data_IF_194475933782
#
_entry.id   IF_194475933782
#
_cell.length_a   1.000
_cell.length_b   1.000
_cell.length_c   1.000
_cell.angle_alpha   90.00
_cell.angle_beta   90.00
_cell.angle_gamma   90.00
#
_symmetry.space_group_name_H-M   'P 1'
#
loop_
_entity.id
_entity.type
_entity.pdbx_description
1 polymer ?
#
# COMPACT_ATOMS: atom_id res chain seq x y z
N UNK A 1 9.36 20.70 35.07
CA UNK A 1 8.91 21.43 33.81
C UNK A 1 7.63 20.79 32.82
N UNK A 2 7.25 21.86 33.00
CA UNK A 2 5.61 21.64 32.40
C UNK A 2 5.49 22.03 30.68
N UNK A 3 4.81 20.89 29.68
CA UNK A 3 4.38 20.85 28.89
C UNK A 3 3.83 22.72 28.03
N UNK A 4 3.79 23.47 29.26
CA UNK A 4 3.21 24.97 28.60
C UNK A 4 4.44 25.66 28.27
N UNK A 5 5.78 25.43 28.77
CA UNK A 5 7.08 25.89 28.33
C UNK A 5 7.34 25.90 27.06
N UNK A 6 6.78 24.84 26.64
CA UNK A 6 7.77 24.50 25.08
C UNK A 6 6.13 25.01 23.82
N UNK A 7 5.20 24.79 24.10
CA UNK A 7 4.32 25.70 23.59
C UNK A 7 4.65 27.56 23.39
N UNK A 8 5.19 28.10 24.61
CA UNK A 8 5.49 29.18 24.71
C UNK A 8 6.13 29.83 23.54
N UNK A 9 7.89 28.87 23.90
CA UNK A 9 8.87 29.06 22.14
C UNK A 9 8.77 28.64 21.00
N UNK A 10 7.32 27.95 20.78
CA UNK A 10 7.22 28.00 19.33
C UNK A 10 6.58 28.52 18.51
N UNK A 11 5.75 30.07 19.47
CA UNK A 11 5.21 31.27 19.19
C UNK A 11 5.82 32.12 18.82
N UNK A 12 7.18 32.60 19.50
CA UNK A 12 8.17 33.26 19.00
C UNK A 12 9.28 33.38 18.12
N UNK A 13 9.15 32.03 17.60
CA UNK A 13 11.03 31.84 16.32
C UNK A 13 9.78 32.39 14.84
N UNK A 14 9.07 32.56 14.33
CA UNK A 14 8.07 33.04 13.11
C UNK A 14 7.70 31.82 12.43
N UNK A 15 7.92 30.21 13.14
CA UNK A 15 7.47 29.13 12.12
C UNK A 15 6.19 29.03 12.08
N UNK A 16 5.50 29.84 13.08
CA UNK A 16 3.81 29.90 12.64
C UNK A 16 3.34 29.99 11.30
N UNK A 17 3.75 31.10 10.66
CA UNK A 17 3.29 30.94 9.50
C UNK A 17 3.92 29.48 8.68
N UNK A 18 4.89 29.15 8.41
CA UNK A 18 5.14 27.52 8.07
C UNK A 18 4.35 26.72 8.60
N UNK A 19 3.70 26.51 9.28
CA UNK A 19 2.98 25.82 10.33
C UNK A 19 1.78 25.50 9.74
N UNK A 20 1.08 26.95 9.99
CA UNK A 20 -0.57 27.26 9.55
C UNK A 20 -0.78 27.29 7.85
N UNK A 21 0.34 27.29 7.34
CA UNK A 21 0.79 27.15 5.40
C UNK A 21 0.64 25.86 5.36
N UNK A 22 1.16 24.93 5.86
CA UNK A 22 1.24 23.46 5.95
C UNK A 22 -0.11 22.89 6.33
N UNK A 23 -0.78 23.45 6.98
CA UNK A 23 -2.20 23.51 7.72
C UNK A 23 -3.21 23.88 6.88
N UNK A 24 -2.77 25.06 6.04
CA UNK A 24 -3.56 25.27 4.63
C UNK A 24 -3.82 24.57 3.76
N UNK A 25 -2.72 24.43 3.47
CA UNK A 25 -2.47 23.34 2.28
C UNK A 25 -2.58 21.65 2.05
N UNK A 26 -3.24 20.86 3.41
CA UNK A 26 -3.47 20.03 3.78
C UNK A 26 -4.82 20.45 4.09
N UNK A 27 -5.44 21.11 4.94
CA UNK A 27 -7.27 21.60 4.89
C UNK A 27 -7.74 21.73 3.70
N UNK A 28 -6.98 22.47 3.39
CA UNK A 28 -7.80 22.54 1.34
C UNK A 28 -7.62 21.78 0.55
N UNK A 29 -7.10 20.19 0.67
CA UNK A 29 -6.98 19.20 -0.07
C UNK A 29 -8.12 18.18 0.24
N UNK A 30 -8.50 17.91 1.04
CA UNK A 30 -9.57 17.32 1.80
C UNK A 30 -11.13 17.60 0.95
N UNK A 31 -10.92 19.10 0.31
CA UNK A 31 -11.66 19.00 -1.22
C UNK A 31 -10.94 19.50 -1.93
N UNK A 32 -10.52 18.34 -3.02
CA UNK A 32 -9.68 18.61 -3.99
C UNK A 32 -10.22 19.57 -5.18
N UNK A 33 -9.18 20.50 -5.73
CA UNK A 33 -9.34 21.98 -6.27
C UNK A 33 -10.14 21.40 -7.22
N UNK A 34 -10.49 20.41 -7.99
CA UNK A 34 -11.71 19.48 -8.90
C UNK A 34 -12.87 19.00 -8.10
N UNK A 35 -13.46 19.38 -7.02
CA UNK A 35 -14.24 19.31 -6.56
C UNK A 35 -14.63 17.25 -5.66
N UNK A 36 -13.29 16.67 -6.03
CA UNK A 36 -13.24 15.53 -5.76
C UNK A 36 -14.16 14.82 -4.19
N UNK A 37 -14.79 13.96 -4.52
CA UNK A 37 -15.52 13.15 -3.75
C UNK A 37 -15.52 11.88 -3.01
N UNK A 38 -14.66 11.90 -1.64
CA UNK A 38 -13.62 10.47 -1.37
C UNK A 38 -14.82 9.23 -1.53
N UNK A 39 -16.34 9.55 -1.28
CA UNK A 39 -17.19 8.63 -1.23
C UNK A 39 -17.85 8.53 -2.87
N UNK A 40 -17.47 9.25 -4.11
CA UNK A 40 -17.60 9.27 -5.34
C UNK A 40 -17.75 7.73 -6.23
N UNK A 41 -16.38 7.12 -5.89
CA UNK A 41 -16.04 5.80 -6.70
C UNK A 41 -17.28 4.80 -6.09
N UNK A 42 -17.56 3.83 -6.95
CA UNK A 42 -18.37 2.56 -6.84
C UNK A 42 -17.61 1.35 -6.17
N UNK A 43 -16.05 1.58 -6.33
CA UNK A 43 -15.55 0.52 -5.42
C UNK A 43 -14.38 1.38 -4.91
N UNK A 44 -13.74 0.65 -3.93
CA UNK A 44 -12.54 0.86 -3.44
C UNK A 44 -11.40 -0.26 -3.19
N UNK A 45 -10.69 0.09 -4.00
CA UNK A 45 -9.16 -1.27 -3.58
C UNK A 45 -7.78 -0.50 -2.70
N UNK A 46 -7.77 -1.16 -1.80
CA UNK A 46 -7.00 -0.95 -0.77
C UNK A 46 -5.71 -1.64 -0.68
N UNK A 47 -4.31 -0.93 -0.98
CA UNK A 47 -3.32 -1.59 -0.57
C UNK A 47 -2.70 -2.17 0.83
N UNK A 48 -2.18 -2.92 1.83
CA UNK A 48 -2.41 -4.10 2.42
C UNK A 48 -0.89 -2.61 3.31
N UNK A 49 0.41 -3.16 3.06
CA UNK A 49 1.29 -2.60 4.09
C UNK A 49 2.10 -1.15 3.81
N UNK A 50 1.12 -0.68 4.75
CA UNK A 50 1.78 1.01 4.85
C UNK A 50 0.15 1.47 4.44
N UNK A 51 -0.86 1.24 4.55
CA UNK A 51 -2.14 1.42 4.05
C UNK A 51 -3.26 0.82 4.83
N UNK A 52 -3.95 -0.45 5.11
CA UNK A 52 -4.15 -1.01 5.21
C UNK A 52 -4.00 -1.10 6.91
N UNK A 53 -2.50 -1.39 7.20
CA UNK A 53 -1.46 -1.88 8.39
C UNK A 53 -0.51 -1.55 8.46
N UNK A 54 0.59 -1.71 9.51
CA UNK A 54 1.95 -2.07 9.64
C UNK A 54 2.35 -2.77 10.16
N UNK A 55 3.29 -3.92 9.30
CA UNK A 55 3.70 -4.70 10.74
C UNK A 55 5.22 -4.61 10.77
N UNK A 56 5.05 -4.96 12.35
CA UNK A 56 6.07 -4.82 13.25
C UNK A 56 7.32 -6.21 13.43
N UNK A 57 6.70 -7.03 12.69
CA UNK A 57 7.40 -8.39 12.44
C UNK A 57 7.93 -7.86 10.87
N UNK A 58 9.12 -9.27 11.03
CA UNK A 58 9.69 -9.42 10.01
C UNK A 58 9.49 -10.62 9.15
N UNK A 59 8.53 -11.20 9.35
CA UNK A 59 8.24 -12.50 8.27
C UNK A 59 8.52 -12.31 7.13
N UNK A 60 7.72 -11.47 6.45
CA UNK A 60 7.90 -11.44 4.89
C UNK A 60 8.99 -10.70 3.94
N UNK A 61 9.70 -10.07 5.08
CA UNK A 61 11.03 -9.47 4.83
C UNK A 61 11.85 -10.70 4.93
N UNK A 62 11.88 -11.63 5.74
CA UNK A 62 12.97 -12.68 6.42
C UNK A 62 12.67 -13.76 5.09
N UNK A 63 11.35 -13.80 4.48
CA UNK A 63 11.15 -15.01 3.85
C UNK A 63 11.17 -14.77 2.30
N UNK A 64 11.56 -13.18 2.15
CA UNK A 64 12.06 -12.91 0.82
C UNK A 64 13.38 -13.04 1.00
N UNK A 65 14.34 -12.71 1.91
CA UNK A 65 15.88 -12.84 1.81
C UNK A 65 16.03 -14.71 1.92
N UNK A 66 15.30 -15.30 2.62
CA UNK A 66 15.65 -16.87 2.20
C UNK A 66 14.91 -17.09 1.20
N UNK A 67 14.21 -16.90 0.50
CA UNK A 67 13.88 -17.93 -1.07
C UNK A 67 15.20 -17.37 -1.84
N UNK A 68 15.60 -16.15 -2.16
CA UNK A 68 16.58 -16.31 -2.92
C UNK A 68 18.40 -16.65 -2.78
N UNK A 69 18.15 -17.01 -1.17
CA UNK A 69 19.46 -18.07 -0.29
C UNK A 69 18.94 -19.29 -0.98
N UNK A 70 17.26 -20.08 -0.83
CA UNK A 70 17.38 -21.44 -0.87
C UNK A 70 17.20 -21.79 -2.73
N UNK A 71 16.22 -20.58 -3.24
CA UNK A 71 16.00 -21.09 -4.79
C UNK A 71 17.23 -20.81 -5.40
N UNK A 72 18.28 -19.56 -5.03
CA UNK A 72 19.44 -19.45 -5.99
C UNK A 72 20.73 -19.84 -5.86
N UNK A 73 20.46 -20.31 -4.36
CA UNK A 73 22.01 -20.17 -3.53
C UNK A 73 22.86 -18.84 -3.41
N UNK A 74 22.58 -17.47 -3.61
CA UNK A 74 22.56 -16.14 -3.25
C UNK A 74 22.30 -15.89 -1.90
N UNK A 75 23.14 -15.32 -0.83
CA UNK A 75 23.57 -14.88 0.62
C UNK A 75 22.95 -13.12 0.10
N UNK A 76 21.84 -12.63 -0.34
CA UNK A 76 21.64 -11.32 0.26
C UNK A 76 20.51 -10.66 0.49
N UNK A 77 20.00 -9.46 0.27
CA UNK A 77 19.03 -8.78 0.60
C UNK A 77 18.65 -8.13 0.17
N UNK A 78 16.57 -8.26 0.27
CA UNK A 78 16.02 -6.75 0.06
C UNK A 78 16.28 -5.78 0.55
N UNK A 79 16.84 -5.44 1.54
CA UNK A 79 17.22 -4.25 2.39
C UNK A 79 18.03 -2.81 1.20
N UNK A 80 18.52 -3.93 0.76
CA UNK A 80 19.39 -2.74 -0.24
C UNK A 80 18.70 -2.10 -1.36
N UNK A 81 17.42 -3.02 -1.99
CA UNK A 81 16.56 -2.13 -3.16
C UNK A 81 15.34 -1.45 -2.48
N UNK A 82 15.02 -0.49 -3.46
CA UNK A 82 13.50 0.23 -3.11
C UNK A 82 12.44 -0.84 -3.27
N UNK A 83 11.72 -1.16 -2.23
CA UNK A 83 11.10 -2.52 -2.04
C UNK A 83 9.61 -1.75 -1.99
N UNK A 84 9.47 -0.46 -1.34
CA UNK A 84 8.03 0.01 -0.69
C UNK A 84 7.16 0.25 -2.04
N UNK A 85 6.02 -0.32 -1.90
CA UNK A 85 5.23 -0.23 -3.42
C UNK A 85 5.32 -1.14 -4.43
N UNK A 86 6.69 -1.87 -4.21
CA UNK A 86 6.63 -2.82 -5.57
C UNK A 86 6.30 -4.06 -5.07
N UNK A 87 5.84 -5.19 -6.02
CA UNK A 87 5.58 -6.21 -5.98
C UNK A 87 6.78 -7.32 -5.39
N UNK A 88 6.02 -8.43 -5.16
CA UNK A 88 7.21 -9.69 -4.20
C UNK A 88 8.28 -10.26 -5.27
N UNK A 89 7.36 -10.48 -6.71
CA UNK A 89 8.29 -10.33 -8.21
C UNK A 89 9.41 -9.61 -8.31
N UNK A 90 8.86 -8.52 -8.25
CA UNK A 90 9.80 -6.97 -8.37
C UNK A 90 10.70 -7.27 -7.54
N UNK A 91 10.60 -7.28 -6.21
CA UNK A 91 11.34 -6.85 -5.37
C UNK A 91 12.79 -8.01 -5.38
N UNK A 92 12.10 -9.62 -5.63
CA UNK A 92 13.15 -10.25 -5.79
C UNK A 92 13.99 -10.13 -6.77
N UNK A 93 13.32 -9.71 -7.52
CA UNK A 93 14.42 -9.79 -9.15
C UNK A 93 15.23 -8.90 -8.88
N UNK A 94 14.98 -7.45 -8.72
CA UNK A 94 15.49 -5.96 -7.89
C UNK A 94 16.67 -7.01 -7.37
N UNK A 95 16.44 -7.08 -5.97
CA UNK A 95 17.21 -7.87 -5.28
C UNK A 95 18.74 -8.61 -6.24
N UNK A 96 17.96 -9.76 -6.29
CA UNK A 96 18.83 -10.83 -7.40
C UNK A 96 19.54 -10.20 -8.53
N UNK A 97 19.39 -8.84 -9.20
CA UNK A 97 20.01 -8.22 -10.15
C UNK A 97 21.17 -7.70 -9.71
N UNK A 98 21.04 -6.74 -8.41
CA UNK A 98 22.09 -6.16 -7.80
C UNK A 98 22.68 -6.97 -7.50
N UNK A 99 22.79 -7.88 -7.07
CA UNK A 99 23.62 -9.44 -6.40
C UNK A 99 24.15 -9.57 -8.06
N UNK A 100 24.02 -9.66 -8.97
CA UNK A 100 24.70 -10.33 -10.49
C UNK A 100 24.08 -11.24 -11.12
N UNK A 101 22.90 -11.16 -10.54
CA UNK A 101 22.28 -12.80 -11.31
C UNK A 101 21.50 -11.95 -12.69
N UNK A 102 22.19 -12.67 -14.02
CA UNK A 102 21.21 -12.42 -15.05
C UNK A 102 19.79 -12.42 -15.56
N UNK A 103 19.41 -12.04 -15.99
CA UNK A 103 17.89 -12.24 -16.19
C UNK A 103 17.23 -13.56 -16.50
N UNK A 104 17.80 -14.82 -17.82
CA UNK A 104 17.32 -15.68 -17.99
C UNK A 104 18.02 -16.47 -16.12
N UNK A 105 18.97 -16.43 -15.65
CA UNK A 105 18.71 -16.99 -14.26
C UNK A 105 17.98 -16.81 -13.14
N UNK A 106 17.22 -15.54 -13.38
CA UNK A 106 16.22 -14.88 -12.24
C UNK A 106 15.14 -15.86 -13.19
N UNK A 107 14.75 -15.64 -14.08
CA UNK A 107 13.41 -15.96 -15.00
C UNK A 107 13.30 -17.63 -14.66
N UNK A 108 14.48 -18.27 -14.00
CA UNK A 108 14.73 -19.96 -14.18
C UNK A 108 14.10 -20.26 -13.18
N UNK A 109 14.30 -19.29 -12.27
CA UNK A 109 13.90 -19.91 -10.74
C UNK A 109 13.11 -19.02 -10.15
N UNK A 110 12.19 -18.22 -10.86
CA UNK A 110 11.60 -17.05 -9.44
C UNK A 110 9.85 -17.94 -9.67
N UNK A 111 10.03 -18.70 -10.26
CA UNK A 111 8.39 -19.62 -9.43
C UNK A 111 8.28 -20.44 -8.48
N UNK A 112 10.08 -20.95 -8.41
CA UNK A 112 10.65 -21.69 -6.82
C UNK A 112 10.48 -20.62 -5.99
N UNK A 113 11.17 -19.79 -5.96
CA UNK A 113 11.47 -18.59 -4.81
C UNK A 113 10.12 -17.88 -4.17
N UNK A 114 9.10 -17.65 -5.64
CA UNK A 114 8.28 -17.08 -5.00
C UNK A 114 7.14 -18.73 -3.65
N UNK A 115 7.73 -19.62 -4.51
CA UNK A 115 6.93 -20.96 -3.93
C UNK A 115 7.46 -20.75 -2.34
N UNK A 116 9.32 -20.59 -2.31
CA UNK A 116 9.37 -20.31 -0.99
C UNK A 116 8.79 -19.59 0.21
N UNK A 117 9.20 -18.37 -0.75
CA UNK A 117 8.33 -17.30 0.35
C UNK A 117 7.00 -17.43 1.29
N UNK A 118 5.87 -18.06 -0.22
CA UNK A 118 4.78 -18.81 0.57
C UNK A 118 4.90 -19.41 1.63
N UNK A 119 5.59 -20.47 1.51
CA UNK A 119 5.75 -21.71 2.62
C UNK A 119 6.26 -21.14 4.12
N UNK A 120 7.30 -19.68 3.59
CA UNK A 120 7.55 -19.32 4.68
C UNK A 120 6.95 -18.50 5.63
N UNK A 121 6.19 -17.49 5.05
CA UNK A 121 5.49 -16.61 5.74
C UNK A 121 4.26 -17.86 6.18
N UNK A 122 3.18 -18.71 5.72
CA UNK A 122 2.67 -19.75 6.12
C UNK A 122 2.81 -20.63 7.12
N UNK A 123 4.26 -20.84 7.21
CA UNK A 123 5.18 -21.56 8.71
C UNK A 123 4.97 -20.83 9.52
N UNK A 124 4.61 -19.49 9.50
CA UNK A 124 5.33 -18.48 10.65
C UNK A 124 3.90 -17.35 11.06
N UNK A 125 2.77 -17.77 9.78
CA UNK A 125 1.61 -17.02 9.78
C UNK A 125 1.34 -16.58 11.67
N UNK A 126 1.59 -17.00 12.51
CA UNK A 126 1.07 -16.95 13.59
C UNK A 126 2.16 -15.86 14.78
N UNK A 127 3.15 -15.79 13.86
CA UNK A 127 4.01 -14.51 14.57
C UNK A 127 3.88 -12.82 13.73
N UNK A 128 2.72 -13.04 12.55
CA UNK A 128 2.78 -11.91 12.28
C UNK A 128 2.01 -10.84 13.03
N UNK A 129 1.96 -10.07 13.55
CA UNK A 129 1.79 -8.59 14.10
C UNK A 129 1.68 -6.90 13.76
N UNK A 130 0.28 -7.02 12.99
CA UNK A 130 0.08 -5.98 12.25
C UNK A 130 -0.26 -5.41 13.29
N UNK A 131 -0.38 -4.25 13.17
CA UNK A 131 -1.10 -2.94 13.82
C UNK A 131 -2.14 -2.03 12.75
N UNK A 132 -3.07 -2.28 12.40
CA UNK A 132 -3.69 -1.34 11.45
C UNK A 132 -3.14 -0.16 11.86
N UNK A 133 -3.90 0.71 10.63
CA UNK A 133 -3.62 2.25 10.37
C UNK A 133 -4.99 2.71 11.08
N UNK A 134 -4.75 3.85 11.58
CA UNK A 134 -6.09 4.97 12.04
C UNK A 134 -6.71 5.25 10.99
N UNK A 135 -8.16 4.65 11.06
CA UNK A 135 -9.41 5.43 10.68
C UNK A 135 -10.11 4.19 9.34
N UNK A 136 -8.78 3.33 9.10
CA UNK A 136 -9.30 2.11 8.54
C UNK A 136 -10.28 1.67 8.87
N UNK A 137 -10.74 0.85 10.22
CA UNK A 137 -12.09 0.73 10.47
C UNK A 137 -13.39 1.04 10.15
N UNK A 138 -13.24 2.42 10.54
CA UNK A 138 -14.47 3.15 10.16
C UNK A 138 -14.91 3.41 8.87
N UNK A 139 -13.17 3.55 8.03
CA UNK A 139 -14.07 4.02 6.16
C UNK A 139 -14.29 2.63 6.19
N UNK A 140 -13.96 1.32 6.30
CA UNK A 140 -14.56 0.15 6.09
C UNK A 140 -15.20 -0.14 5.87
N UNK A 141 -16.40 0.03 7.29
CA UNK A 141 -17.54 0.48 7.70
C UNK A 141 -18.65 0.91 7.30
N UNK A 142 -18.04 2.42 6.75
CA UNK A 142 -18.90 3.51 6.15
C UNK A 142 -18.74 3.23 4.65
N UNK A 143 -17.88 2.56 4.07
CA UNK A 143 -18.23 1.89 2.53
C UNK A 143 -18.92 0.96 2.50
N UNK A 144 -19.09 -0.28 3.18
CA UNK A 144 -19.55 -1.60 3.44
C UNK A 144 -21.36 -0.83 3.98
N UNK A 145 -21.52 -0.04 4.87
CA UNK A 145 -22.87 0.39 4.96
C UNK A 145 -23.29 1.27 4.00
N UNK A 146 -22.42 1.63 2.77
CA UNK A 146 -23.37 2.93 1.41
C UNK A 146 -23.11 1.54 0.43
N UNK A 147 -22.86 0.28 0.72
CA UNK A 147 -22.99 -0.68 -0.20
C UNK A 147 -21.86 -0.74 -1.37
N UNK A 148 -20.27 -0.14 -1.16
CA UNK A 148 -19.64 -0.08 -2.27
C UNK A 148 -18.55 -1.04 -2.22
N UNK A 149 -18.17 -1.79 -3.53
CA UNK A 149 -17.62 -2.86 -3.79
C UNK A 149 -15.92 -2.52 -2.75
N UNK A 150 -16.00 -3.42 -1.72
CA UNK A 150 -14.28 -3.60 -1.47
C UNK A 150 -13.29 -4.33 -1.80
N UNK A 151 -12.52 -4.12 -2.29
CA UNK A 151 -11.54 -4.96 -2.42
C UNK A 151 -9.87 -4.52 -2.16
N UNK A 152 -9.18 -5.43 -2.44
CA UNK A 152 -7.44 -5.56 -2.20
C UNK A 152 -6.76 -5.03 -3.03
N UNK A 153 -5.90 -4.53 -3.70
CA UNK A 153 -4.63 -4.21 -4.72
C UNK A 153 -3.30 -4.33 -3.86
N UNK A 154 -2.61 -5.70 -4.14
CA UNK A 154 -1.17 -5.25 -3.41
C UNK A 154 0.32 -6.13 -3.89
N UNK A 155 1.05 -5.26 -3.86
CA UNK A 155 2.40 -5.92 -4.38
C UNK A 155 2.42 -7.82 -3.55
N UNK A 156 1.68 -7.59 -2.57
CA UNK A 156 2.03 -9.14 -1.94
C UNK A 156 1.89 -10.13 -2.92
N UNK A 157 1.90 -11.33 -2.40
CA UNK A 157 1.47 -12.87 -3.39
C UNK A 157 0.28 -13.16 -2.29
N UNK A 158 -0.89 -13.84 -3.03
CA UNK A 158 -2.21 -13.71 -2.93
C UNK A 158 -2.29 -14.39 -1.23
N UNK A 159 -1.36 -15.61 -1.36
CA UNK A 159 -1.65 -16.11 0.25
C UNK A 159 -1.07 -15.03 1.34
N UNK A 160 -0.48 -14.34 1.24
CA UNK A 160 0.46 -13.42 2.16
C UNK A 160 -0.11 -12.20 2.37
N UNK A 161 -0.95 -11.51 1.50
CA UNK A 161 -2.03 -10.51 1.60
C UNK A 161 -3.04 -10.86 2.62
N UNK A 162 -4.04 -12.11 2.08
CA UNK A 162 -4.85 -12.72 2.37
C UNK A 162 -4.45 -12.74 4.70
N UNK A 163 -3.46 -13.60 4.38
CA UNK A 163 -2.81 -14.10 6.15
C UNK A 163 -2.77 -12.70 6.87
N UNK A 164 -1.92 -11.58 6.12
CA UNK A 164 -1.88 -10.42 6.91
C UNK A 164 -3.43 -9.58 7.36
N UNK A 165 -3.88 -9.43 6.48
CA UNK A 165 -5.86 -8.94 6.14
C UNK A 165 -6.25 -9.56 7.42
N UNK A 166 -6.34 -11.17 7.75
CA UNK A 166 -6.79 -12.18 8.40
C UNK A 166 -6.47 -12.02 10.21
N UNK A 167 -4.78 -11.57 10.41
CA UNK A 167 -4.27 -11.22 11.14
C UNK A 167 -4.27 -9.80 11.93
N UNK A 168 -4.89 -9.45 11.08
CA UNK A 168 -5.46 -7.65 11.12
C UNK A 168 -6.95 -7.62 11.63
N UNK A 169 -8.01 -8.73 11.76
CA UNK A 169 -8.67 -8.93 11.81
C UNK A 169 -10.02 -8.13 10.62
N UNK A 170 -9.32 -8.18 9.37
CA UNK A 170 -10.01 -7.55 8.34
C UNK A 170 -10.72 -8.11 7.11
N UNK A 171 -10.77 -9.21 7.55
CA UNK A 171 -10.73 -10.09 6.35
C UNK A 171 -12.51 -10.15 5.97
N UNK A 172 -13.08 -9.92 6.95
CA UNK A 172 -14.66 -9.64 6.54
C UNK A 172 -15.33 -8.82 5.36
N UNK A 173 -14.45 -7.45 5.23
CA UNK A 173 -14.45 -6.35 4.36
C UNK A 173 -14.25 -6.44 3.46
N UNK A 174 -13.51 -7.72 2.46
CA UNK A 174 -12.91 -7.53 1.58
C UNK A 174 -13.75 -8.44 0.77
N UNK A 175 -14.38 -8.70 -0.19
CA UNK A 175 -14.72 -9.28 -1.49
C UNK A 175 -13.78 -9.96 -2.58
N UNK A 176 -13.00 -9.69 -2.87
CA UNK A 176 -12.11 -9.97 -3.87
C UNK A 176 -10.56 -9.01 -3.14
N UNK A 177 -9.84 -10.10 -3.82
CA UNK A 177 -8.05 -8.80 -4.37
C UNK A 177 -7.85 -9.26 -5.90
N UNK A 178 -6.50 -8.41 -5.65
CA UNK A 178 -5.59 -8.51 -6.79
C UNK A 178 -4.24 -8.16 -6.93
N UNK A 179 -3.16 -9.43 -6.80
CA UNK A 179 -1.66 -9.31 -6.22
C UNK A 179 -0.92 -9.68 -6.70
N UNK A 180 -0.07 -9.81 -6.59
CA UNK A 180 1.37 -9.84 -7.20
C UNK A 180 1.84 -11.57 -7.66
N UNK A 181 0.47 -12.65 -7.90
CA UNK A 181 1.29 -13.94 -8.29
C UNK A 181 1.29 -14.04 -9.32
N UNK A 182 0.41 -13.28 -10.73
CA UNK A 182 1.07 -13.48 -11.67
C UNK A 182 1.38 -12.10 -12.54
N UNK A 183 1.82 -11.55 -11.68
CA UNK A 183 2.01 -9.59 -11.88
C UNK A 183 3.34 -9.13 -11.36
N UNK A 184 4.51 -8.80 -12.13
CA UNK A 184 5.68 -8.08 -11.99
C UNK A 184 5.68 -6.92 -11.44
N UNK A 185 4.62 -6.30 -12.13
CA UNK A 185 4.82 -4.56 -11.88
C UNK A 185 3.71 -4.06 -11.50
N UNK A 186 3.19 -3.04 -10.36
CA UNK A 186 2.18 -2.70 -9.70
C UNK A 186 1.20 -2.46 -10.42
N UNK A 187 1.34 -1.44 -11.73
CA UNK A 187 0.16 -1.35 -12.74
C UNK A 187 -0.46 -2.97 -13.18
N UNK A 188 0.34 -3.55 -12.90
CA UNK A 188 -0.43 -5.02 -13.60
C UNK A 188 -1.62 -5.50 -12.64
N UNK A 189 -0.77 -5.39 -11.69
CA UNK A 189 -2.18 -5.18 -10.05
C UNK A 189 -3.34 -4.64 -10.42
N UNK A 190 -3.17 -3.53 -10.33
CA UNK A 190 -3.91 -2.40 -10.45
C UNK A 190 -5.05 -2.32 -11.83
N UNK A 191 -4.35 -2.93 -12.43
CA UNK A 191 -5.40 -3.36 -14.15
C UNK A 191 -6.54 -4.06 -13.64
N UNK A 192 -5.66 -5.52 -13.33
CA UNK A 192 -6.43 -6.19 -13.02
C UNK A 192 -7.40 -6.34 -11.57
N UNK A 193 -7.48 -5.13 -10.87
CA UNK A 193 -8.22 -5.03 -10.07
C UNK A 193 -9.41 -4.27 -10.97
N UNK A 194 -9.31 -3.26 -11.62
CA UNK A 194 -9.74 -2.48 -12.39
C UNK A 194 -10.95 -3.67 -13.43
N UNK A 195 -10.22 -4.77 -14.32
CA UNK A 195 -10.76 -5.92 -14.89
C UNK A 195 -11.93 -6.15 -13.79
N UNK A 196 -11.38 -6.73 -12.62
CA UNK A 196 -12.43 -8.01 -11.66
C UNK A 196 -13.90 -6.48 -11.50
N UNK A 197 -13.22 -5.64 -10.87
CA UNK A 197 -14.73 -4.52 -10.57
C UNK A 197 -15.59 -4.33 -11.87
N UNK A 198 -14.64 -3.83 -12.72
CA UNK A 198 -15.55 -4.13 -14.20
C UNK A 198 -16.68 -5.35 -14.59
N UNK A 199 -16.16 -6.31 -14.58
CA UNK A 199 -16.64 -7.90 -14.52
C UNK A 199 -17.65 -7.50 -13.24
N UNK A 200 -17.62 -7.50 -12.04
CA UNK A 200 -18.75 -7.69 -11.39
C UNK A 200 -19.64 -6.38 -11.43
N UNK A 201 -19.76 -5.12 -11.59
CA UNK A 201 -20.68 -3.80 -11.24
C UNK A 201 -20.93 -3.05 -12.46
N UNK A 202 -19.88 -3.48 -13.73
CA UNK A 202 -20.29 -3.00 -15.35
C UNK A 202 -18.67 -2.28 -15.58
N UNK A 203 -18.96 -2.20 -16.93
CA UNK A 203 -17.66 -1.55 -17.18
C UNK A 203 -17.41 0.44 -17.06
N UNK A 204 -18.56 1.09 -16.47
CA UNK A 204 -18.82 1.98 -16.21
C UNK A 204 -18.23 2.34 -14.92
N UNK A 205 -17.84 1.58 -14.06
CA UNK A 205 -17.82 1.68 -12.97
C UNK A 205 -16.52 2.79 -12.43
N UNK A 206 -16.74 3.58 -11.60
CA UNK A 206 -15.27 4.49 -10.78
C UNK A 206 -15.01 3.81 -9.62
N UNK A 207 -13.56 3.41 -9.94
CA UNK A 207 -12.77 3.24 -8.87
C UNK A 207 -12.14 4.08 -8.60
N UNK A 208 -11.42 3.75 -7.31
CA UNK A 208 -10.84 4.30 -6.45
C UNK A 208 -9.71 3.62 -5.48
N UNK A 209 -8.35 3.89 -6.46
CA UNK A 209 -7.26 2.81 -4.86
C UNK A 209 -7.25 3.58 -3.80
N UNK A 210 -6.30 3.14 -3.08
CA UNK A 210 -6.19 3.82 -1.65
C UNK A 210 -4.98 3.14 -1.19
N UNK A 211 -3.90 3.92 -1.49
CA UNK A 211 -1.87 3.61 -0.96
C UNK A 211 -1.36 4.61 -0.33
N UNK A 212 -0.38 3.97 -0.34
CA UNK A 212 0.56 5.13 0.72
C UNK A 212 2.22 5.27 -0.24
N UNK A 213 2.11 4.51 -1.23
CA UNK A 213 3.65 4.78 -1.83
C UNK A 213 3.41 5.57 -3.37
N UNK A 214 4.16 5.67 -3.71
CA UNK A 214 4.33 6.89 -5.07
C UNK A 214 4.21 6.02 -6.16
N UNK A 215 3.87 4.91 -5.98
CA UNK A 215 4.14 3.47 -7.18
C UNK A 215 2.67 3.33 -6.96
N UNK A 216 1.95 3.38 -6.03
CA UNK A 216 0.61 3.44 -6.26
C UNK A 216 -0.53 4.58 -7.14
N UNK A 217 0.10 6.11 -6.75
CA UNK A 217 -0.04 6.47 -7.13
C UNK A 217 -0.04 6.98 -8.81
N UNK A 218 1.02 6.73 -8.99
CA UNK A 218 1.11 5.81 -10.40
C UNK A 218 1.05 5.02 -11.44
N UNK A 219 0.36 4.25 -10.56
CA UNK A 219 0.29 2.99 -11.21
C UNK A 219 -1.62 3.33 -11.72
N UNK A 220 -2.24 4.09 -10.10
CA UNK A 220 -3.47 3.98 -10.34
C UNK A 220 -3.57 4.93 -11.82
N UNK A 221 -3.03 6.09 -11.73
CA UNK A 221 -3.45 7.27 -12.94
C UNK A 221 -3.12 6.56 -14.51
N UNK A 222 -2.19 5.46 -14.34
CA UNK A 222 -1.93 4.64 -15.71
C UNK A 222 -2.90 3.72 -16.21
N UNK A 223 -3.72 3.66 -15.55
CA UNK A 223 -4.96 2.52 -15.29
C UNK A 223 -6.21 3.80 -15.43
N UNK A 224 -6.17 4.62 -15.51
CA UNK A 224 -7.10 5.67 -15.28
C UNK A 224 -8.23 5.65 -14.24
N UNK A 225 -7.58 5.34 -12.97
CA UNK A 225 -8.67 5.27 -11.76
C UNK A 225 -8.22 6.70 -10.77
N UNK A 226 -9.61 7.02 -9.86
CA UNK A 226 -9.08 7.60 -8.95
C UNK A 226 -7.80 7.21 -8.19
N UNK A 227 -7.09 8.00 -6.86
CA UNK A 227 -6.24 8.03 -5.80
C UNK A 227 -6.37 8.58 -5.00
N UNK A 228 -6.77 8.28 -3.32
CA UNK A 228 -6.00 8.72 -2.13
C UNK A 228 -5.12 8.29 -1.85
N UNK A 229 -4.12 9.13 -1.77
CA UNK A 229 -2.92 8.79 -1.00
C UNK A 229 -3.04 9.05 0.34
N UNK A 230 -2.59 8.25 1.28
CA UNK A 230 -2.32 8.07 3.01
C UNK A 230 -0.41 8.03 2.93
N UNK A 231 -0.53 8.77 3.97
CA UNK A 231 0.54 9.19 4.84
C UNK A 231 1.07 8.04 5.79
N UNK A 232 0.20 6.98 5.69
CA UNK A 232 0.41 6.19 7.01
C UNK A 232 1.52 5.06 6.66
N UNK A 233 2.11 5.41 5.79
CA UNK A 233 3.45 4.58 5.65
C UNK A 233 4.84 5.35 5.80
N UNK A 234 5.81 5.04 4.90
CA UNK A 234 7.33 5.60 4.84
C UNK A 234 7.09 7.07 4.32
N UNK A 235 6.32 7.01 2.95
CA UNK A 235 6.34 8.57 2.17
C UNK A 235 5.55 9.61 2.93
N UNK A 236 5.48 10.77 2.75
CA UNK A 236 5.07 11.61 3.41
C UNK A 236 4.01 12.73 2.58
N UNK A 237 3.66 13.26 2.53
CA UNK A 237 2.80 14.36 1.62
C UNK A 237 3.25 15.32 0.29
N UNK A 238 4.81 15.54 1.34
CA UNK A 238 5.75 16.46 -0.07
C UNK A 238 6.35 15.30 -0.34
N UNK A 239 6.45 14.10 -0.45
CA UNK A 239 6.49 13.14 -1.60
C UNK A 239 5.50 12.17 -2.16
N UNK A 240 3.98 12.43 -2.06
CA UNK A 240 3.23 12.03 -2.86
C UNK A 240 2.31 13.16 -3.90
N UNK A 241 1.91 14.19 -2.66
CA UNK A 241 1.53 15.81 -3.30
C UNK A 241 1.79 15.66 -4.99
N UNK A 242 3.38 15.80 -5.31
CA UNK A 242 3.62 16.18 -6.64
C UNK A 242 3.71 15.23 -7.96
N UNK A 243 3.30 13.78 -7.17
CA UNK A 243 2.34 13.61 -8.46
C UNK A 243 1.24 13.17 -8.80
N UNK A 244 0.42 14.14 -7.99
CA UNK A 244 -1.05 14.23 -8.54
C UNK A 244 -2.29 13.89 -8.03
N UNK A 245 -1.95 13.00 -6.80
CA UNK A 245 -3.27 12.38 -6.15
C UNK A 245 -5.02 12.80 -6.03
N UNK A 246 -5.51 12.06 -6.16
CA UNK A 246 -6.92 12.85 -6.28
C UNK A 246 -7.48 13.69 -5.14
N UNK A 247 -6.64 12.85 -4.11
CA UNK A 247 -6.98 13.34 -2.24
C UNK A 247 -5.63 12.48 -1.68
N UNK A 248 -4.62 13.54 -0.94
CA UNK A 248 -3.55 12.81 -0.29
C UNK A 248 -4.09 13.48 1.76
N UNK A 249 -3.82 12.59 2.09
CA UNK A 249 -4.65 13.00 3.81
C UNK A 249 -3.29 12.37 4.43
N UNK A 250 -3.19 12.51 5.96
CA UNK A 250 -2.29 12.23 6.87
C UNK A 250 -2.58 10.38 7.08
N UNK A 251 -4.32 10.26 7.52
CA UNK A 251 -4.68 8.88 7.34
C UNK A 251 -5.80 8.65 6.96
N UNK A 252 -6.70 7.89 7.19
CA UNK A 252 -7.66 7.32 6.33
C UNK A 252 -9.02 7.77 7.58
N UNK A 253 -8.46 8.30 8.61
CA UNK A 253 -8.91 8.82 9.59
C UNK A 253 -9.42 10.16 9.20
N UNK A 254 -8.60 10.95 8.50
CA UNK A 254 -9.15 12.42 7.71
C UNK A 254 -10.38 12.02 7.19
N UNK A 255 -10.72 11.23 6.46
CA UNK A 255 -11.82 10.67 5.33
C UNK A 255 -12.70 10.97 6.10
N UNK A 256 -13.54 10.59 7.32
CA UNK A 256 -14.28 10.24 8.56
C UNK A 256 -14.79 11.41 9.54
#
# INVERSE_FOLDING_TARGET
MSESSEIEDIFQSGNCKTYLLERSLVENKVGGSNGFRWMGADAYLFDIDGTLMRSKDRVHFNALNHAMLEAYGIETTIAGVAYHGKTDPGILRAALERAGLGKETIDGKLSEALRVVRREVEQRAAELTPAVCNGIPVVLSKLKDAQKLIGVASGNLESIGWRKIQAAGLREFFTFGTFADEHELREQVFQAGMEKVRAQIGTGAKVCFIGDTPEDVMAAKKVGADIIAVCTGIFKAQDLLPLGPDACVGSCAELV
#
